data_IF_527085436518
#
_entry.id   IF_527085436518
#
_cell.length_a   1.000
_cell.length_b   1.000
_cell.length_c   1.000
_cell.angle_alpha   90.00
_cell.angle_beta   90.00
_cell.angle_gamma   90.00
#
_symmetry.space_group_name_H-M   'P 1'
#
loop_
_entity.id
_entity.type
_entity.pdbx_description
1 polymer ?
#
# COMPACT_ATOMS: atom_id res chain seq x y z
N UNK A 1 9.61 12.09 28.31
CA UNK A 1 8.30 12.80 27.50
C UNK A 1 8.89 13.04 26.10
N UNK A 2 8.09 12.82 24.87
CA UNK A 2 8.71 13.13 23.56
C UNK A 2 8.26 14.63 23.39
N UNK A 3 8.62 15.59 23.54
CA UNK A 3 8.48 17.06 23.34
C UNK A 3 7.67 16.82 21.99
N UNK A 4 6.82 16.38 21.81
CA UNK A 4 6.12 17.20 20.29
C UNK A 4 6.30 18.53 19.80
N UNK A 5 7.29 18.47 19.01
CA UNK A 5 7.59 20.31 18.33
C UNK A 5 6.98 20.23 17.03
N UNK A 6 6.23 21.76 16.79
CA UNK A 6 6.04 22.06 15.55
C UNK A 6 6.84 21.46 14.04
N UNK A 7 7.98 21.11 14.57
CA UNK A 7 9.12 21.06 13.21
C UNK A 7 8.62 19.20 13.15
N UNK A 8 8.49 18.91 14.15
CA UNK A 8 7.82 16.94 14.01
C UNK A 8 6.28 16.73 13.10
N UNK A 9 6.12 17.68 13.13
CA UNK A 9 4.57 17.63 12.31
C UNK A 9 4.50 18.26 10.56
N UNK A 10 5.43 19.09 10.59
CA UNK A 10 5.58 19.89 9.05
C UNK A 10 5.95 18.85 8.07
N UNK A 11 6.65 18.11 8.47
CA UNK A 11 7.14 16.95 7.46
C UNK A 11 5.88 15.85 6.77
N UNK A 12 4.88 15.86 7.71
CA UNK A 12 3.70 15.14 7.14
C UNK A 12 2.64 15.49 7.36
N UNK A 13 2.43 16.80 7.14
CA UNK A 13 1.42 17.75 6.77
C UNK A 13 0.53 17.24 5.59
N UNK A 14 0.95 16.97 4.40
CA UNK A 14 0.20 16.20 3.40
C UNK A 14 -0.77 14.77 4.00
N UNK A 15 -0.27 14.09 4.66
CA UNK A 15 -0.98 13.05 4.89
C UNK A 15 -1.90 13.72 6.60
N UNK A 16 -1.84 14.63 7.36
CA UNK A 16 -2.77 14.86 8.40
C UNK A 16 -3.54 15.60 7.78
N UNK A 17 -3.16 16.72 6.75
CA UNK A 17 -4.09 17.50 5.59
C UNK A 17 -4.96 16.42 5.31
N UNK A 18 -4.94 15.03 4.17
CA UNK A 18 -5.55 14.05 3.98
C UNK A 18 -6.60 13.90 4.82
N UNK A 19 -6.44 13.13 6.27
CA UNK A 19 -6.80 12.34 6.98
C UNK A 19 -7.94 13.61 8.13
N UNK A 20 -7.88 14.42 7.81
CA UNK A 20 -8.78 15.88 8.04
C UNK A 20 -9.65 15.95 7.04
N UNK A 21 -9.29 15.70 5.88
CA UNK A 21 -10.08 15.96 4.55
C UNK A 21 -11.29 14.98 4.97
N UNK A 22 -10.64 13.10 4.83
CA UNK A 22 -11.29 12.01 4.99
C UNK A 22 -12.08 12.48 6.62
N UNK A 23 -11.95 13.28 7.65
CA UNK A 23 -12.82 13.34 8.33
C UNK A 23 -13.51 13.93 8.10
N UNK A 24 -13.61 14.98 7.50
CA UNK A 24 -14.78 15.82 7.45
C UNK A 24 -15.60 15.13 5.68
N UNK A 25 -14.72 14.52 5.34
CA UNK A 25 -15.87 13.64 4.03
C UNK A 25 -16.54 12.95 4.78
N UNK A 26 -16.56 11.86 5.63
CA UNK A 26 -17.22 11.25 6.69
C UNK A 26 -18.35 11.99 7.12
N UNK A 27 -18.41 13.50 7.32
CA UNK A 27 -19.47 13.63 7.95
C UNK A 27 -20.40 14.48 6.45
N UNK A 28 -19.78 14.92 5.64
CA UNK A 28 -20.34 15.41 4.24
C UNK A 28 -20.96 14.04 3.82
N UNK A 29 -20.85 12.86 3.56
CA UNK A 29 -21.10 11.63 3.51
C UNK A 29 -22.19 10.88 4.24
N UNK A 30 -21.99 11.02 5.00
CA UNK A 30 -23.37 10.68 6.28
C UNK A 30 -24.44 11.78 6.13
N UNK A 31 -24.27 13.04 6.30
CA UNK A 31 -25.83 14.23 6.23
C UNK A 31 -26.04 13.90 5.37
N UNK A 32 -25.45 13.89 3.58
CA UNK A 32 -25.70 14.13 2.58
C UNK A 32 -26.16 12.55 1.97
N UNK A 33 -26.78 11.60 2.73
CA UNK A 33 -26.92 10.79 1.97
C UNK A 33 -27.10 9.59 0.95
N UNK A 34 -27.38 8.42 1.29
CA UNK A 34 -27.42 7.35 -0.31
C UNK A 34 -27.23 8.05 -1.32
N UNK A 35 -27.39 9.07 -2.13
CA UNK A 35 -27.33 9.80 -3.10
C UNK A 35 -26.56 10.11 -4.39
N UNK A 36 -26.66 9.46 -5.67
CA UNK A 36 -25.37 9.62 -6.72
C UNK A 36 -25.12 11.31 -6.69
N UNK A 37 -25.96 11.91 -6.23
CA UNK A 37 -25.30 13.74 -6.26
C UNK A 37 -24.30 13.42 -4.95
N UNK A 38 -24.48 13.24 -4.23
CA UNK A 38 -23.76 12.73 -3.12
C UNK A 38 -22.58 12.31 -3.07
N UNK A 39 -22.77 10.87 -3.79
CA UNK A 39 -21.03 10.13 -4.15
C UNK A 39 -20.35 11.23 -4.81
N UNK A 40 -20.97 11.80 -6.17
CA UNK A 40 -19.88 12.61 -6.78
C UNK A 40 -19.46 13.89 -5.99
N UNK A 41 -20.46 14.68 -5.41
CA UNK A 41 -19.79 15.58 -4.21
C UNK A 41 -18.71 15.40 -3.85
N UNK A 42 -18.79 13.80 -2.85
CA UNK A 42 -17.62 13.61 -1.80
C UNK A 42 -16.91 13.27 -2.89
N UNK A 43 -16.51 12.81 -4.19
CA UNK A 43 -15.71 12.14 -5.02
C UNK A 43 -15.02 12.99 -5.18
N UNK A 44 -15.45 14.37 -5.91
CA UNK A 44 -15.33 15.81 -6.23
C UNK A 44 -14.08 16.37 -5.01
N UNK A 45 -14.65 16.52 -3.82
CA UNK A 45 -13.60 16.95 -2.54
C UNK A 45 -12.89 16.13 -2.55
N UNK A 46 -12.87 14.62 -2.68
CA UNK A 46 -11.55 14.19 -2.22
C UNK A 46 -10.09 14.48 -3.28
N UNK A 47 -11.13 14.32 -4.68
CA UNK A 47 -10.06 14.36 -5.74
C UNK A 47 -9.42 16.13 -5.25
N UNK A 48 -10.01 16.80 -5.09
CA UNK A 48 -9.59 18.41 -4.83
C UNK A 48 -8.89 18.50 -3.38
N UNK A 49 -9.22 16.88 -2.49
CA UNK A 49 -8.11 17.75 -1.31
C UNK A 49 -6.51 16.55 -1.58
N UNK A 50 -6.85 15.49 -2.93
CA UNK A 50 -5.91 14.87 -3.17
C UNK A 50 -4.69 15.79 -4.04
N UNK A 51 -5.31 16.68 -4.85
CA UNK A 51 -4.60 17.39 -5.43
C UNK A 51 -4.10 18.87 -4.82
N UNK A 52 -4.74 19.55 -3.99
CA UNK A 52 -3.85 20.09 -2.58
C UNK A 52 -2.86 19.14 -1.85
N UNK A 53 -3.14 18.36 -1.25
CA UNK A 53 -1.94 17.53 -0.74
C UNK A 53 -0.47 17.48 -2.07
N UNK A 54 -1.10 17.49 -3.28
CA UNK A 54 -0.05 16.44 -3.88
C UNK A 54 0.87 17.82 -4.23
N UNK A 55 0.41 19.04 -4.22
CA UNK A 55 1.15 20.97 -4.24
C UNK A 55 1.93 20.89 -3.19
N UNK A 56 1.19 20.47 -2.02
CA UNK A 56 1.92 20.22 -0.54
C UNK A 56 3.10 19.69 -0.84
N UNK A 57 3.35 18.03 -1.55
CA UNK A 57 4.67 17.18 -1.74
C UNK A 57 5.55 17.60 -2.59
N UNK A 58 4.83 18.37 -3.92
CA UNK A 58 5.39 18.62 -4.57
C UNK A 58 6.21 20.09 -4.11
N UNK A 59 5.70 20.47 -3.31
CA UNK A 59 6.59 22.36 -2.63
C UNK A 59 7.75 21.52 -1.54
N UNK A 60 7.33 20.43 -1.10
CA UNK A 60 8.60 20.08 0.06
C UNK A 60 9.75 19.12 -0.39
N UNK A 61 9.94 19.24 -2.03
CA UNK A 61 10.62 17.78 -2.22
C UNK A 61 11.96 18.70 -2.60
N UNK A 62 13.33 18.31 -2.31
CA UNK A 62 14.42 18.14 -2.22
C UNK A 62 14.66 18.31 -0.90
N UNK A 63 13.61 18.51 0.20
CA UNK A 63 13.86 18.70 1.84
C UNK A 63 13.93 17.26 1.78
N UNK A 64 15.10 17.32 3.43
CA UNK A 64 15.29 16.10 3.78
C UNK A 64 14.66 16.05 5.52
N UNK A 65 13.89 15.24 5.94
CA UNK A 65 13.67 15.78 7.55
C UNK A 65 13.12 14.36 8.20
N UNK A 66 12.74 14.03 9.13
CA UNK A 66 12.40 13.03 10.01
C UNK A 66 11.90 13.58 10.92
N UNK A 67 10.16 13.14 11.06
CA UNK A 67 9.48 13.15 12.33
C UNK A 67 9.20 11.87 12.98
N UNK A 68 8.37 12.31 13.90
CA UNK A 68 7.63 10.82 14.69
C UNK A 68 8.90 10.46 15.49
N UNK A 69 9.82 11.29 16.13
CA UNK A 69 11.48 10.33 16.63
C UNK A 69 11.86 8.94 15.73
N UNK A 70 11.78 9.62 14.21
CA UNK A 70 12.83 8.74 13.13
C UNK A 70 12.00 7.85 12.71
N UNK A 71 10.31 7.90 12.86
CA UNK A 71 9.46 6.76 12.57
C UNK A 71 9.06 7.53 10.98
N UNK A 72 9.59 8.59 10.53
CA UNK A 72 8.93 8.82 9.75
C UNK A 72 10.18 9.62 8.37
N UNK A 73 10.36 9.69 7.50
CA UNK A 73 11.47 9.72 6.97
C UNK A 73 10.67 11.02 5.13
N UNK A 74 10.76 12.14 4.98
CA UNK A 74 10.63 12.67 4.45
C UNK A 74 11.87 13.19 3.40
N UNK A 75 11.98 12.72 2.00
CA UNK A 75 13.41 12.62 1.44
C UNK A 75 12.41 12.75 -0.07
N UNK A 76 13.57 13.12 -0.81
CA UNK A 76 13.06 12.97 -2.52
C UNK A 76 12.73 11.76 -3.17
N UNK A 77 12.77 10.76 -2.37
CA UNK A 77 12.18 9.16 -3.20
C UNK A 77 10.82 9.28 -2.76
N UNK A 78 10.70 9.72 -0.82
CA UNK A 78 9.55 9.50 -0.47
C UNK A 78 8.59 10.32 -1.33
N UNK A 79 9.08 11.73 -1.33
CA UNK A 79 8.12 12.71 -2.41
C UNK A 79 7.88 12.63 -3.73
N UNK A 80 8.45 11.51 -4.79
CA UNK A 80 8.71 11.08 -5.93
C UNK A 80 7.43 10.19 -6.12
N UNK A 81 7.56 9.60 -5.40
CA UNK A 81 6.44 7.54 -4.94
C UNK A 81 5.13 8.10 -4.68
N UNK A 82 5.17 9.51 -3.63
CA UNK A 82 4.12 9.69 -3.25
C UNK A 82 3.44 10.40 -4.27
N UNK A 83 3.80 11.54 -5.04
CA UNK A 83 3.42 12.18 -6.24
C UNK A 83 2.53 10.86 -7.20
N UNK A 84 3.39 9.79 -7.34
CA UNK A 84 3.27 8.89 -8.29
C UNK A 84 1.41 8.10 -8.00
N UNK A 85 1.45 7.51 -6.14
CA UNK A 85 0.65 7.04 -5.81
C UNK A 85 -0.70 8.08 -6.09
N UNK A 86 -0.40 9.15 -5.33
CA UNK A 86 -1.79 10.30 -5.68
C UNK A 86 -2.21 10.48 -6.62
N UNK A 87 -1.12 10.64 -8.43
CA UNK A 87 -1.82 10.87 -9.26
C UNK A 87 -2.04 9.48 -9.49
N UNK A 88 -2.03 8.49 -9.42
CA UNK A 88 -2.42 7.28 -9.76
C UNK A 88 -4.13 7.04 -8.76
N UNK A 89 -4.13 7.51 -8.01
CA UNK A 89 -5.68 7.08 -6.77
C UNK A 89 -6.35 8.56 -7.60
N UNK A 90 -5.97 9.92 -8.08
CA UNK A 90 -7.09 10.55 -8.80
C UNK A 90 -7.48 10.25 -9.84
N UNK A 91 -6.58 9.46 -10.61
CA UNK A 91 -7.37 8.95 -11.95
C UNK A 91 -7.82 7.71 -12.03
N UNK A 92 -7.99 6.79 -11.03
CA UNK A 92 -8.85 5.84 -10.58
C UNK A 92 -10.26 6.88 -9.79
N UNK A 93 -10.06 7.90 -9.08
CA UNK A 93 -11.36 8.55 -8.97
C UNK A 93 -12.01 9.70 -9.77
N UNK A 94 -11.41 10.13 -10.56
CA UNK A 94 -12.12 10.61 -12.26
C UNK A 94 -12.37 9.62 -12.84
N UNK A 95 -12.49 8.56 -13.08
CA UNK A 95 -12.41 7.39 -14.08
C UNK A 95 -13.95 6.81 -12.99
N UNK A 96 -14.28 7.09 -11.67
CA UNK A 96 -15.46 6.90 -11.08
C UNK A 96 -16.28 7.83 -11.28
N UNK A 97 -16.56 9.06 -11.54
CA UNK A 97 -17.14 9.95 -12.09
C UNK A 97 -17.81 9.99 -12.86
N UNK A 98 -17.16 9.15 -14.13
CA UNK A 98 -17.80 8.90 -15.35
C UNK A 98 -18.40 7.46 -15.46
N UNK A 99 -18.74 6.78 -13.90
CA UNK A 99 -19.18 5.24 -14.56
C UNK A 99 -20.27 5.12 -14.29
N UNK A 100 -21.45 5.98 -15.05
CA UNK A 100 -23.33 6.25 -15.12
C UNK A 100 -23.52 5.10 -14.88
N UNK A 101 -23.23 4.09 -14.49
CA UNK A 101 -24.46 2.51 -14.62
C UNK A 101 -23.77 1.82 -13.47
N UNK A 102 -22.98 2.07 -12.81
CA UNK A 102 -22.30 1.11 -11.68
C UNK A 102 -22.95 1.84 -10.53
N UNK A 103 -24.30 1.11 -10.22
CA UNK A 103 -24.50 1.52 -8.66
C UNK A 103 -23.87 1.80 -7.27
N UNK A 104 -22.61 0.57 -7.66
CA UNK A 104 -22.52 -0.19 -6.77
C UNK A 104 -21.35 0.66 -6.46
N UNK A 105 -20.32 1.25 -7.01
CA UNK A 105 -19.22 2.22 -6.83
C UNK A 105 -20.21 3.80 -6.57
N UNK A 106 -21.19 3.99 -6.98
CA UNK A 106 -21.91 5.30 -6.92
C UNK A 106 -21.97 5.50 -5.60
N UNK A 107 -21.27 5.50 -4.50
CA UNK A 107 -21.38 5.50 -2.93
C UNK A 107 -20.55 6.63 -2.82
N UNK A 108 -20.82 7.20 -1.43
CA UNK A 108 -19.97 8.54 -1.11
C UNK A 108 -18.55 7.22 -0.35
N UNK A 109 -18.95 6.13 0.24
CA UNK A 109 -17.98 5.39 1.14
C UNK A 109 -16.99 4.89 0.38
N UNK A 110 -17.21 4.97 -0.91
CA UNK A 110 -16.01 4.44 -2.16
C UNK A 110 -14.83 5.48 -1.92
N UNK A 111 -15.48 6.46 -1.97
CA UNK A 111 -14.18 7.58 -2.32
C UNK A 111 -13.30 7.69 -0.61
N UNK A 112 -14.28 8.01 0.29
CA UNK A 112 -13.77 7.58 1.45
C UNK A 112 -12.75 6.79 1.78
N UNK A 113 -13.17 5.49 1.31
CA UNK A 113 -11.96 4.18 1.88
C UNK A 113 -10.97 4.16 1.08
N UNK A 114 -11.23 4.88 -0.66
CA UNK A 114 -9.93 5.04 -1.16
C UNK A 114 -8.81 6.43 -0.71
N UNK A 115 -9.71 7.30 0.02
CA UNK A 115 -8.58 8.08 0.45
C UNK A 115 -8.13 7.44 1.52
N UNK A 116 -8.49 7.17 2.51
CA UNK A 116 -8.09 6.42 3.72
C UNK A 116 -6.77 5.42 3.22
N UNK A 117 -7.00 4.32 2.45
CA UNK A 117 -5.82 3.47 2.07
C UNK A 117 -4.94 4.43 0.88
N UNK A 118 -5.48 5.73 0.61
CA UNK A 118 -4.20 6.33 0.32
C UNK A 118 -3.37 6.94 1.22
N UNK A 119 -4.31 7.34 2.34
CA UNK A 119 -3.08 8.60 3.58
C UNK A 119 -2.14 6.90 3.91
N UNK A 120 -2.51 5.64 3.93
CA UNK A 120 -1.58 4.83 4.63
C UNK A 120 -0.98 4.35 3.36
N UNK A 121 -1.19 4.35 2.36
CA UNK A 121 0.65 4.29 1.36
C UNK A 121 1.00 5.79 1.20
N UNK A 122 0.67 6.32 1.42
CA UNK A 122 1.83 8.04 1.76
C UNK A 122 2.69 7.80 3.43
N UNK A 123 2.07 7.00 4.31
CA UNK A 123 2.21 7.04 4.99
C UNK A 123 3.74 5.89 5.07
N UNK A 124 3.21 4.62 4.57
CA UNK A 124 3.62 4.00 3.98
C UNK A 124 5.35 3.71 3.36
N UNK A 125 5.20 4.71 2.26
CA UNK A 125 6.61 5.12 1.49
C UNK A 125 7.13 5.73 2.37
N UNK A 126 6.90 6.66 3.66
CA UNK A 126 8.02 7.25 4.34
C UNK A 126 8.13 6.65 5.62
N UNK A 127 7.85 5.06 5.90
CA UNK A 127 8.05 4.58 7.16
C UNK A 127 9.68 4.43 7.00
N UNK A 128 9.92 4.52 8.23
CA UNK A 128 11.36 4.14 8.25
C UNK A 128 11.88 3.44 9.81
N UNK A 129 10.77 3.04 9.95
CA UNK A 129 10.44 2.33 11.38
C UNK A 129 9.60 0.86 11.21
N UNK A 130 9.78 -0.40 12.09
CA UNK A 130 9.26 -1.60 11.07
C UNK A 130 7.77 -1.18 12.38
N UNK A 131 7.45 -0.66 12.84
CA UNK A 131 6.02 -0.25 14.22
C UNK A 131 5.03 0.44 12.85
N UNK A 132 6.14 1.76 12.24
CA UNK A 132 5.22 2.59 11.67
C UNK A 132 4.93 1.71 10.17
N UNK A 133 5.93 1.05 9.52
CA UNK A 133 5.95 0.10 8.11
C UNK A 133 4.31 -0.91 8.83
N UNK A 134 4.35 -1.52 9.74
CA UNK A 134 3.16 -2.61 9.64
C UNK A 134 2.22 -1.96 9.74
N UNK A 135 2.00 -0.32 10.28
CA UNK A 135 0.55 0.47 10.83
C UNK A 135 0.32 0.83 9.26
N UNK A 136 1.26 1.56 8.84
CA UNK A 136 0.36 1.91 7.90
C UNK A 136 0.34 1.00 6.56
N UNK A 137 0.86 -0.22 6.25
CA UNK A 137 0.10 -1.37 5.95
C UNK A 137 -1.12 -2.00 6.02
N UNK A 138 -1.23 -1.88 7.11
CA UNK A 138 -2.97 -2.29 8.22
C UNK A 138 -3.80 -1.13 7.24
N UNK A 139 -3.25 0.18 7.89
CA UNK A 139 -4.08 1.57 7.44
C UNK A 139 -4.04 1.67 5.78
N UNK A 140 -3.54 1.32 4.71
CA UNK A 140 -4.17 0.96 3.45
C UNK A 140 -4.65 -0.62 3.28
N UNK A 141 -4.87 -1.44 4.04
CA UNK A 141 -4.98 -2.98 3.49
C UNK A 141 -6.88 -2.56 4.05
N UNK A 142 -7.35 -2.41 5.60
CA UNK A 142 -8.02 -2.95 5.63
C UNK A 142 -9.21 -2.07 4.77
N UNK A 143 -9.27 -0.51 3.91
CA UNK A 143 -10.16 -0.10 3.54
C UNK A 143 -10.20 -0.62 1.88
N UNK A 144 -9.32 -1.24 1.43
CA UNK A 144 -8.75 -1.82 0.26
C UNK A 144 -9.56 -3.39 0.02
N UNK A 145 -10.15 -4.11 1.33
CA UNK A 145 -10.72 -5.16 1.66
C UNK A 145 -12.15 -4.83 1.37
N UNK A 146 -12.33 -4.27 1.82
CA UNK A 146 -13.83 -3.52 1.59
C UNK A 146 -14.34 -2.67 0.29
N UNK A 147 -13.62 -2.52 -0.18
CA UNK A 147 -13.77 -1.84 -2.07
C UNK A 147 -13.84 -2.92 -2.22
N UNK A 148 -12.77 -4.05 -2.50
CA UNK A 148 -12.93 -5.36 -2.96
C UNK A 148 -14.31 -5.75 -3.07
N UNK A 149 -14.82 -6.21 -2.04
CA UNK A 149 -16.25 -6.55 -1.86
C UNK A 149 -17.39 -5.68 -2.04
N UNK A 150 -17.59 -4.43 -2.43
CA UNK A 150 -18.08 -3.31 -2.59
C UNK A 150 -19.62 -3.55 -3.35
N UNK A 151 -19.74 -4.46 -4.22
CA UNK A 151 -20.76 -4.82 -4.85
C UNK A 151 -21.50 -5.91 -3.75
N UNK A 152 -21.90 -5.83 -2.86
CA UNK A 152 -22.20 -6.78 -2.08
C UNK A 152 -23.91 -7.65 -2.48
N UNK A 153 -24.34 -7.60 -3.86
CA UNK A 153 -25.44 -8.24 -4.42
C UNK A 153 -24.67 -8.95 -5.37
N UNK A 154 -23.38 -9.55 -5.53
CA UNK A 154 -22.19 -9.90 -6.41
C UNK A 154 -21.84 -11.40 -5.38
N UNK A 155 -22.09 -12.77 -5.57
CA UNK A 155 -21.56 -13.66 -4.81
C UNK A 155 -20.10 -13.79 -5.47
N UNK A 156 -20.01 -12.64 -6.22
CA UNK A 156 -17.83 -13.12 -6.79
C UNK A 156 -17.23 -11.67 -6.04
N UNK A 157 -17.80 -10.85 -5.66
CA UNK A 157 -17.08 -9.96 -4.87
C UNK A 157 -17.36 -9.83 -3.37
N UNK A 158 -18.06 -10.63 -3.13
CA UNK A 158 -18.08 -11.00 -1.54
C UNK A 158 -16.92 -11.90 -1.69
N UNK A 159 -16.38 -13.09 -2.17
CA UNK A 159 -15.69 -13.77 -2.19
C UNK A 159 -13.60 -13.18 -2.70
N UNK A 160 -14.41 -12.28 -3.65
CA UNK A 160 -13.27 -11.77 -3.88
C UNK A 160 -12.36 -10.87 -2.59
N UNK A 161 -13.50 -10.04 -1.66
CA UNK A 161 -13.49 -9.44 -1.03
C UNK A 161 -12.69 -10.49 0.49
N UNK A 162 -13.90 -11.53 0.29
CA UNK A 162 -13.07 -12.61 1.32
C UNK A 162 -11.77 -12.70 1.42
N UNK A 163 -11.68 -13.79 0.34
CA UNK A 163 -10.29 -14.38 -0.23
C UNK A 163 -8.98 -12.87 0.19
N UNK A 164 -9.31 -11.70 -0.41
CA UNK A 164 -7.70 -10.55 -0.41
C UNK A 164 -7.88 -10.45 1.55
N UNK A 165 -9.18 -10.40 2.30
CA UNK A 165 -9.06 -10.19 3.44
C UNK A 165 -8.29 -11.55 4.40
N UNK A 166 -8.92 -12.34 4.20
CA UNK A 166 -8.45 -14.24 4.71
C UNK A 166 -6.31 -14.08 4.45
N UNK A 167 -6.37 -13.95 3.18
CA UNK A 167 -5.03 -13.80 2.43
C UNK A 167 -3.90 -13.01 2.78
N UNK A 168 -4.83 -11.67 3.05
CA UNK A 168 -3.78 -10.54 3.55
C UNK A 168 -4.03 -10.46 5.28
N UNK A 169 -4.57 -11.28 5.82
CA UNK A 169 -4.48 -11.14 7.45
C UNK A 169 -3.27 -12.45 7.69
N UNK A 170 -3.00 -12.91 6.94
CA UNK A 170 -2.04 -14.22 7.11
C UNK A 170 -0.58 -13.48 6.81
N UNK A 171 -0.78 -12.95 5.61
CA UNK A 171 0.63 -12.22 4.81
C UNK A 171 0.98 -10.96 6.02
N UNK A 172 0.44 -10.30 6.57
CA UNK A 172 0.69 -9.47 7.42
C UNK A 172 1.01 -9.57 8.95
N UNK A 173 0.52 -10.85 9.19
CA UNK A 173 0.80 -12.14 10.67
C UNK A 173 2.08 -11.95 10.29
N UNK A 174 2.33 -12.78 9.04
CA UNK A 174 3.80 -13.16 8.90
C UNK A 174 4.53 -12.27 8.64
N UNK A 175 4.91 -10.84 8.14
CA UNK A 175 5.62 -9.53 8.19
C UNK A 175 5.55 -9.23 9.34
N UNK A 176 4.66 -9.35 10.50
CA UNK A 176 4.95 -9.01 11.96
C UNK A 176 5.60 -9.97 12.63
N UNK A 177 5.57 -11.10 12.32
CA UNK A 177 6.48 -12.32 12.95
C UNK A 177 7.64 -11.75 12.69
N UNK A 178 7.99 -11.51 11.07
CA UNK A 178 9.26 -11.21 10.38
C UNK A 178 9.97 -10.24 11.26
N UNK A 179 8.99 -9.04 10.92
CA UNK A 179 9.61 -7.88 12.04
C UNK A 179 9.88 -8.89 13.74
N UNK A 180 9.15 -9.54 14.83
CA UNK A 180 9.18 -9.45 15.36
C UNK A 180 10.80 -10.09 15.77
N UNK A 181 11.21 -11.00 14.65
CA UNK A 181 12.11 -11.44 14.72
C UNK A 181 13.99 -10.74 14.49
N UNK A 182 13.47 -10.09 13.63
CA UNK A 182 14.52 -9.03 13.50
C UNK A 182 14.52 -8.13 14.20
N UNK A 183 13.64 -7.39 14.90
CA UNK A 183 13.62 -6.54 16.25
C UNK A 183 14.25 -7.32 17.34
N UNK A 184 13.80 -8.71 17.65
CA UNK A 184 14.71 -10.11 18.63
C UNK A 184 16.30 -9.74 18.04
N UNK A 185 16.60 -9.58 17.43
CA UNK A 185 18.13 -9.72 16.92
C UNK A 185 18.94 -8.11 17.52
N UNK A 186 18.14 -7.44 16.38
CA UNK A 186 18.82 -5.84 16.63
C UNK A 186 18.65 -5.49 17.46
N UNK A 187 17.63 -4.99 18.60
CA UNK A 187 16.96 -4.85 19.61
C UNK A 187 16.37 -3.34 19.50
N UNK A 188 16.09 -3.27 18.19
CA UNK A 188 15.54 -1.93 18.10
C UNK A 188 14.55 -2.13 16.88
N UNK A 189 13.36 -1.03 16.69
CA UNK A 189 12.68 -1.31 15.59
C UNK A 189 12.96 -0.15 14.37
N UNK A 190 13.68 0.82 14.58
CA UNK A 190 14.11 1.60 13.81
C UNK A 190 15.33 0.84 12.55
N UNK A 191 15.03 1.53 11.14
CA UNK A 191 15.72 0.61 9.71
C UNK A 191 17.31 1.27 10.04
N UNK A 192 17.78 2.50 10.63
CA UNK A 192 19.05 2.93 10.58
C UNK A 192 19.57 1.85 12.09
N UNK A 193 19.04 1.58 13.39
CA UNK A 193 19.73 0.84 14.20
C UNK A 193 20.04 -0.56 13.96
N UNK A 194 18.88 -0.98 12.70
CA UNK A 194 18.77 -1.85 12.17
C UNK A 194 20.33 -2.56 11.30
N UNK A 195 20.32 -1.55 11.04
CA UNK A 195 21.27 -1.31 9.64
C UNK A 195 22.48 -1.13 10.39
N UNK A 196 22.63 -0.74 11.25
CA UNK A 196 24.31 -0.11 12.42
C UNK A 196 23.77 -1.69 13.21
N UNK A 197 23.05 -2.68 13.30
CA UNK A 197 23.47 -3.66 14.05
C UNK A 197 23.98 -5.00 12.99
N UNK A 198 23.93 -4.83 12.25
CA UNK A 198 24.07 -6.20 10.66
C UNK A 198 25.59 -5.87 10.64
N UNK A 199 26.38 -4.75 11.03
CA UNK A 199 27.52 -3.95 10.61
C UNK A 199 28.39 -5.51 11.19
N UNK A 200 29.49 -6.55 10.71
CA UNK A 200 30.28 -6.64 11.13
C UNK A 200 30.14 -7.62 12.04
N UNK A 201 28.71 -8.11 11.97
CA UNK A 201 27.99 -9.24 13.18
C UNK A 201 27.70 -10.96 11.49
N UNK A 202 28.10 -12.08 12.74
CA UNK A 202 27.47 -13.47 12.12
C UNK A 202 26.11 -13.29 11.83
N UNK A 203 24.92 -13.17 11.07
CA UNK A 203 23.88 -13.11 10.63
C UNK A 203 23.31 -14.71 11.34
N UNK A 204 22.65 -14.76 12.53
CA UNK A 204 21.75 -16.17 12.97
C UNK A 204 20.77 -16.62 12.01
N UNK A 205 20.67 -18.01 11.73
CA UNK A 205 19.49 -18.18 10.84
C UNK A 205 17.86 -17.81 11.22
N UNK A 206 17.66 -17.01 12.41
CA UNK A 206 16.41 -16.25 13.16
C UNK A 206 16.59 -15.12 12.53
N UNK A 207 17.38 -14.22 12.31
CA UNK A 207 17.17 -13.18 11.47
C UNK A 207 17.16 -13.21 10.32
N UNK A 208 18.09 -14.58 9.70
CA UNK A 208 17.10 -14.36 8.14
C UNK A 208 16.17 -15.04 7.91
N UNK A 209 15.20 -15.78 8.77
CA UNK A 209 13.80 -16.56 8.70
C UNK A 209 13.38 -15.06 8.76
N UNK A 210 13.33 -14.06 10.10
CA UNK A 210 12.94 -12.91 9.88
C UNK A 210 12.73 -12.17 8.98
N UNK A 211 13.94 -11.98 8.11
CA UNK A 211 14.02 -11.04 7.03
C UNK A 211 13.32 -11.62 5.71
N UNK A 212 13.04 -13.01 5.55
CA UNK A 212 12.31 -14.14 4.35
C UNK A 212 11.05 -13.85 4.99
N UNK A 213 10.69 -13.60 5.66
CA UNK A 213 9.05 -13.48 6.40
C UNK A 213 8.30 -11.99 6.43
N UNK A 214 9.23 -10.99 6.22
CA UNK A 214 9.07 -9.23 5.44
C UNK A 214 8.89 -9.44 4.50
N UNK A 215 9.99 -10.30 3.92
CA UNK A 215 10.19 -10.05 2.58
C UNK A 215 8.88 -10.70 1.27
N UNK A 216 8.51 -11.62 2.19
CA UNK A 216 7.09 -12.52 1.66
C UNK A 216 6.52 -12.37 1.99
N UNK A 217 5.88 -11.09 3.07
CA UNK A 217 4.57 -10.39 3.81
C UNK A 217 4.25 -9.12 2.64
N UNK A 218 5.34 -8.44 2.34
CA UNK A 218 6.04 -7.47 1.07
C UNK A 218 5.79 -8.25 -0.51
N UNK A 219 5.77 -9.37 -0.76
CA UNK A 219 6.13 -9.99 -1.87
C UNK A 219 4.17 -10.03 -1.89
N UNK A 220 3.50 -10.30 -1.11
CA UNK A 220 1.85 -10.99 -0.98
C UNK A 220 1.64 -8.99 -1.68
N UNK A 221 1.91 -8.16 -0.74
CA UNK A 221 1.51 -6.62 -1.34
C UNK A 221 1.38 -6.57 -2.95
N UNK A 222 2.66 -6.86 -3.38
CA UNK A 222 3.22 -6.70 -4.46
C UNK A 222 2.49 -7.63 -5.45
N UNK A 223 1.66 -9.00 -5.46
CA UNK A 223 1.33 -10.11 -6.03
C UNK A 223 2.83 -10.72 -6.66
N UNK A 224 3.64 -10.68 -5.96
CA UNK A 224 4.71 -11.29 -6.75
C UNK A 224 4.89 -12.98 -6.36
N UNK A 225 5.27 -13.88 -7.24
CA UNK A 225 4.99 -15.74 -7.17
C UNK A 225 6.29 -15.96 -5.91
N UNK A 226 5.50 -16.73 -5.22
CA UNK A 226 4.27 -17.26 -5.04
C UNK A 226 3.18 -16.76 -4.47
N UNK A 227 3.53 -15.78 -3.50
CA UNK A 227 2.27 -15.19 -2.46
C UNK A 227 1.27 -14.23 -3.61
N UNK A 228 1.33 -14.49 -5.33
CA UNK A 228 0.00 -13.85 -5.62
C UNK A 228 -1.35 -14.56 -5.81
N UNK A 229 -1.52 -15.49 -5.66
CA UNK A 229 -2.83 -16.47 -5.56
C UNK A 229 -4.51 -15.55 -4.93
N UNK A 230 -4.36 -14.62 -4.35
CA UNK A 230 -5.06 -13.58 -4.32
C UNK A 230 -5.13 -12.54 -5.12
N UNK A 231 -4.94 -12.77 -5.94
CA UNK A 231 -4.82 -11.42 -7.49
C UNK A 231 -5.97 -11.47 -8.49
N UNK A 232 -5.42 -13.07 -9.34
CA UNK A 232 -6.59 -13.56 -10.32
C UNK A 232 -8.01 -12.88 -9.89
N UNK A 233 -8.38 -14.04 -8.67
CA UNK A 233 -9.63 -13.86 -7.75
C UNK A 233 -10.47 -12.86 -7.69
N UNK A 234 -9.23 -11.84 -6.86
CA UNK A 234 -9.67 -10.52 -6.25
C UNK A 234 -9.87 -9.12 -7.92
N UNK A 235 -9.17 -9.89 -8.98
CA UNK A 235 -9.37 -8.90 -9.89
C UNK A 235 -10.49 -9.09 -10.45
N UNK A 236 -10.81 -10.28 -10.66
CA UNK A 236 -12.11 -10.49 -11.77
C UNK A 236 -13.31 -10.46 -10.62
N UNK A 237 -12.99 -10.76 -9.32
CA UNK A 237 -14.56 -10.49 -8.55
C UNK A 237 -14.60 -9.25 -8.19
N UNK A 238 -13.63 -8.50 -8.34
CA UNK A 238 -13.85 -6.90 -7.28
C UNK A 238 -14.60 -5.94 -8.91
N UNK A 239 -14.93 -4.72 -8.21
CA UNK A 239 -15.39 -4.18 -9.89
C UNK A 239 -14.63 -3.79 -10.24
N UNK A 240 -14.54 -3.40 -11.37
CA UNK A 240 -13.72 -3.03 -12.61
C UNK A 240 -12.70 -1.59 -12.37
N UNK A 241 -13.11 -0.48 -11.54
CA UNK A 241 -12.80 0.55 -11.15
C UNK A 241 -12.19 0.58 -9.86
N UNK A 242 -12.62 -0.42 -9.51
CA UNK A 242 -11.37 -1.23 -7.88
C UNK A 242 -10.22 -1.78 -8.49
N UNK A 243 -10.38 -2.76 -9.40
CA UNK A 243 -9.24 -3.26 -9.99
C UNK A 243 -8.22 -2.43 -10.73
N UNK A 244 -8.97 -1.39 -11.27
CA UNK A 244 -7.45 -0.35 -11.82
C UNK A 244 -7.00 0.14 -10.65
N UNK A 245 -7.54 0.48 -9.69
CA UNK A 245 -6.73 1.28 -8.59
C UNK A 245 -6.27 0.03 -8.02
N UNK A 246 -5.94 -1.13 -7.49
CA UNK A 246 -5.54 -2.03 -7.37
C UNK A 246 -3.75 -2.41 -7.94
N UNK A 247 -4.32 -2.38 -9.25
CA UNK A 247 -3.23 -2.21 -10.34
C UNK A 247 -2.02 -1.22 -10.44
N UNK A 248 -2.12 -0.25 -9.86
CA UNK A 248 -1.55 1.19 -9.56
C UNK A 248 -1.15 1.64 -8.42
N UNK A 249 -1.80 2.38 -7.51
CA UNK A 249 -1.77 3.02 -6.94
C UNK A 249 -0.96 2.43 -5.35
N UNK A 250 -1.70 1.05 -4.90
CA UNK A 250 -0.63 -0.02 -4.06
C UNK A 250 0.37 -0.62 -4.60
N UNK A 251 0.46 -1.26 -5.44
CA UNK A 251 1.79 -1.59 -6.11
C UNK A 251 2.87 -0.56 -5.87
N UNK A 252 2.60 0.38 -6.58
CA UNK A 252 3.68 1.30 -6.35
C UNK A 252 4.09 1.62 -4.69
N UNK A 253 3.27 1.85 -3.85
CA UNK A 253 3.20 2.22 -2.55
C UNK A 253 3.83 0.69 -2.07
N UNK A 254 3.92 -0.15 -1.84
CA UNK A 254 4.52 -1.41 -1.52
C UNK A 254 5.87 -2.27 -2.41
N UNK A 255 6.14 -1.13 -3.65
CA UNK A 255 7.57 -1.33 -4.26
C UNK A 255 8.29 -0.51 -3.69
N UNK A 256 7.49 0.64 -3.25
CA UNK A 256 8.56 1.78 -2.26
C UNK A 256 9.21 1.44 -1.46
N UNK A 257 8.37 0.76 0.10
CA UNK A 257 8.55 0.24 1.02
C UNK A 257 9.67 -0.79 0.73
N UNK A 258 9.22 -1.66 -0.07
CA UNK A 258 10.39 -3.09 -0.08
C UNK A 258 11.53 -2.18 -0.72
N UNK A 259 11.88 -1.45 -1.41
CA UNK A 259 13.25 -0.79 -1.51
C UNK A 259 13.95 0.09 -0.38
N UNK A 260 12.91 0.50 0.05
CA UNK A 260 13.40 1.67 1.69
C UNK A 260 14.07 0.23 3.07
N UNK A 261 12.93 -0.54 2.67
CA UNK A 261 13.27 -1.57 3.63
C UNK A 261 14.78 -2.29 3.37
N UNK A 262 14.92 -2.75 2.18
CA UNK A 262 16.10 -3.75 1.59
C UNK A 262 17.04 -2.79 1.29
N UNK A 263 17.57 -1.31 1.21
CA UNK A 263 18.10 -0.85 1.04
C UNK A 263 18.72 0.26 2.41
N UNK A 264 17.78 0.74 3.10
CA UNK A 264 17.91 1.18 4.51
C UNK A 264 17.85 -0.23 5.52
N UNK A 265 16.89 -0.96 5.57
CA UNK A 265 17.50 -1.45 7.05
C UNK A 265 18.13 -2.68 7.03
N UNK A 266 18.19 -3.30 5.99
CA UNK A 266 18.65 -4.55 5.58
C UNK A 266 19.87 -4.52 4.64
N UNK A 267 20.93 -2.62 4.14
CA UNK A 267 21.27 -2.60 3.03
C UNK A 267 23.07 -3.15 3.56
N UNK A 268 23.40 -3.75 4.49
CA UNK A 268 24.69 -4.71 5.10
C UNK A 268 24.34 -5.81 4.51
N UNK A 269 23.23 -6.03 4.29
CA UNK A 269 22.99 -8.12 3.56
C UNK A 269 22.49 -7.97 2.49
N UNK A 270 23.05 -7.62 1.56
CA UNK A 270 22.38 -7.57 -0.01
C UNK A 270 22.35 -8.91 -0.30
N UNK A 271 23.18 -9.64 -0.35
CA UNK A 271 24.24 -10.71 -0.84
C UNK A 271 22.72 -11.60 -0.55
N UNK A 272 22.03 -12.01 0.93
CA UNK A 272 21.04 -12.59 1.41
C UNK A 272 19.29 -12.06 0.98
N UNK A 273 19.23 -10.91 0.73
CA UNK A 273 17.67 -10.60 0.28
C UNK A 273 17.71 -10.78 -1.10
N UNK A 274 18.63 -10.11 -2.01
CA UNK A 274 18.61 -10.10 -3.50
C UNK A 274 18.41 -11.89 -4.08
N UNK A 275 19.15 -12.70 -3.25
CA UNK A 275 18.77 -13.91 -3.69
C UNK A 275 17.04 -14.68 -3.79
N UNK A 276 16.81 -14.00 -2.74
CA UNK A 276 15.17 -14.15 -2.34
C UNK A 276 14.87 -13.39 -3.32
N UNK A 277 14.93 -12.24 -3.83
CA UNK A 277 14.34 -11.48 -4.59
C UNK A 277 14.28 -11.87 -5.84
N UNK A 278 15.61 -12.16 -6.83
CA UNK A 278 15.63 -12.92 -7.73
C UNK A 278 14.98 -14.42 -7.92
N UNK A 279 14.43 -15.04 -6.90
CA UNK A 279 13.90 -16.33 -6.82
C UNK A 279 12.53 -15.90 -7.10
N UNK A 280 11.26 -14.32 -6.47
CA UNK A 280 10.62 -14.25 -6.61
C UNK A 280 10.28 -13.88 -8.04
N UNK A 281 11.34 -12.35 -8.50
CA UNK A 281 11.13 -12.35 -9.73
C UNK A 281 11.15 -13.29 -10.57
N UNK A 282 12.00 -14.17 -10.65
CA UNK A 282 12.27 -15.38 -11.87
C UNK A 282 10.74 -16.13 -11.83
N UNK A 283 10.11 -16.69 -10.31
CA UNK A 283 9.07 -17.18 -10.35
C UNK A 283 7.64 -16.27 -10.82
N UNK A 284 7.48 -14.91 -10.69
CA UNK A 284 6.61 -14.27 -10.89
C UNK A 284 5.90 -14.14 -12.41
N UNK A 285 7.84 -13.48 -13.51
CA UNK A 285 7.60 -13.31 -14.51
C UNK A 285 7.20 -15.04 -15.36
N UNK A 286 7.31 -15.99 -14.77
CA UNK A 286 7.30 -17.01 -15.38
C UNK A 286 6.05 -17.31 -14.73
N UNK A 287 5.41 -17.31 -14.08
CA UNK A 287 3.65 -17.91 -13.43
C UNK A 287 2.92 -16.99 -14.24
N UNK A 288 3.48 -15.45 -14.19
CA UNK A 288 2.56 -14.53 -14.74
C UNK A 288 2.34 -14.53 -16.51
N UNK A 289 3.11 -14.66 -17.07
CA UNK A 289 3.26 -15.30 -18.68
C UNK A 289 2.30 -15.97 -18.90
N UNK A 290 2.91 -17.51 -18.33
CA UNK A 290 2.53 -18.57 -18.70
C UNK A 290 0.75 -18.76 -18.53
N UNK A 291 0.32 -18.13 -16.63
CA UNK A 291 -0.97 -17.74 -16.44
C UNK A 291 -1.87 -16.84 -17.57
N UNK A 292 -1.30 -15.79 -17.97
CA UNK A 292 -1.81 -15.15 -18.77
C UNK A 292 -2.42 -15.44 -20.02
N UNK A 293 -1.48 -16.21 -20.60
CA UNK A 293 -1.88 -16.88 -22.03
C UNK A 293 -3.13 -17.72 -21.73
N UNK A 294 -3.14 -18.53 -20.76
CA UNK A 294 -4.17 -19.41 -20.50
C UNK A 294 -5.61 -18.66 -19.97
N UNK A 295 -5.73 -17.60 -20.17
CA UNK A 295 -7.04 -16.66 -19.18
C UNK A 295 -7.45 -16.49 -20.37
N UNK A 296 -9.11 -16.81 -19.98
CA UNK A 296 -10.61 -16.34 -21.07
C UNK A 296 -10.90 -15.33 -20.72
N UNK A 297 -11.06 -15.11 -19.35
CA UNK A 297 -11.26 -13.56 -18.66
C UNK A 297 -10.34 -12.47 -18.75
N UNK A 298 -11.15 -11.25 -19.23
CA UNK A 298 -9.86 -9.91 -19.22
C UNK A 298 -9.51 -9.81 -18.50
N UNK A 299 -10.09 -9.48 -17.14
CA UNK A 299 -9.27 -9.21 -15.71
C UNK A 299 -8.32 -10.42 -15.28
N UNK A 300 -8.90 -11.27 -15.15
CA UNK A 300 -7.74 -12.22 -14.89
C UNK A 300 -6.51 -12.43 -15.61
N UNK A 301 -6.80 -12.25 -17.58
CA UNK A 301 -5.49 -12.21 -17.95
C UNK A 301 -4.58 -10.61 -17.23
N UNK A 302 -5.41 -9.17 -17.36
CA UNK A 302 -4.79 -8.44 -16.71
C UNK A 302 -3.86 -8.52 -15.20
N UNK A 303 -4.43 -9.79 -14.03
CA UNK A 303 -4.10 -9.99 -13.17
C UNK A 303 -2.76 -10.54 -13.23
N UNK A 304 -2.82 -11.80 -14.28
CA UNK A 304 -1.35 -12.20 -14.20
C UNK A 304 -0.80 -11.52 -15.12
N UNK A 305 -0.40 -10.38 -15.91
CA UNK A 305 0.13 -9.38 -16.55
C UNK A 305 0.63 -8.87 -15.58
N UNK A 306 0.00 -8.49 -14.56
CA UNK A 306 0.45 -7.39 -13.68
C UNK A 306 1.04 -8.38 -12.17
N UNK A 307 1.30 -9.70 -12.07
CA UNK A 307 1.92 -10.53 -11.51
C UNK A 307 3.30 -10.63 -12.51
N UNK A 308 3.23 -10.63 -13.88
CA UNK A 308 4.33 -11.03 -14.93
C UNK A 308 5.41 -9.50 -14.69
N UNK A 309 4.52 -8.47 -14.71
CA UNK A 309 5.65 -6.89 -14.85
C UNK A 309 6.10 -6.84 -13.13
N UNK A 310 5.54 -7.29 -12.07
CA UNK A 310 5.64 -6.86 -10.46
C UNK A 310 7.65 -7.84 -10.16
N UNK A 311 7.52 -8.75 -11.12
CA UNK A 311 8.62 -9.90 -11.63
C UNK A 311 9.70 -8.91 -12.23
#
# INVERSE_FOLDING_TARGET
MMDFSMADIIPALPEIFLSGVALVLVLVAAYGGETAANARRVTQLAIGGIAIALVMVAGSMGETATAFGGMYAADSFSGYMKLLVMIGTIAALAMSLHADGDSDINKPEYSLLVLLALVGMMLMISADNLMSLYMAIELQSLPLYVVAAMRTNSLRSSEAGLKYFLLGALSSGMLLYGASLVYGFAGSTDFSAISAALAGRDLPAVFIIGMVFMVSGLAFKVSAAPFHMWTPDVYEGSPTLVTALFAIAPKVAAISLMMRLTYGAFGGIADQWSQVLVALSIASMVIGALGAIMQSDIKRMMAYSSIAHMG
#
